data_IF_970688085156
#
_entry.id   IF_970688085156
#
_cell.length_a   1.000
_cell.length_b   1.000
_cell.length_c   1.000
_cell.angle_alpha   90.00
_cell.angle_beta   90.00
_cell.angle_gamma   90.00
#
_symmetry.space_group_name_H-M   'P 1'
#
loop_
_entity.id
_entity.type
_entity.pdbx_description
1 polymer ?
#
# COMPACT_ATOMS: atom_id res chain seq x y z
N UNK A 1 -30.48 19.65 15.66
CA UNK A 1 -28.93 20.87 14.66
C UNK A 1 -27.96 20.83 15.61
N UNK A 2 -27.24 20.35 14.96
CA UNK A 2 -25.90 20.43 15.54
C UNK A 2 -24.86 21.20 15.29
N UNK A 3 -24.71 22.70 15.57
CA UNK A 3 -23.73 23.65 15.18
C UNK A 3 -22.86 23.21 14.36
N UNK A 4 -22.65 23.19 13.42
CA UNK A 4 -21.01 22.99 12.47
C UNK A 4 -19.79 23.76 13.57
N UNK A 5 -19.23 22.95 14.15
CA UNK A 5 -17.87 23.58 14.49
C UNK A 5 -16.93 23.81 13.68
N UNK A 6 -17.18 25.03 12.67
CA UNK A 6 -16.38 25.23 12.14
C UNK A 6 -15.00 26.12 12.69
N UNK A 7 -13.88 25.15 13.54
CA UNK A 7 -12.94 25.15 13.95
C UNK A 7 -11.82 25.34 13.02
N UNK A 8 -10.63 25.90 13.31
CA UNK A 8 -9.47 26.32 12.75
C UNK A 8 -8.80 25.20 12.37
N UNK A 9 -9.24 23.85 13.46
CA UNK A 9 -8.50 22.28 12.64
C UNK A 9 -9.10 21.85 11.34
N UNK A 10 -10.54 21.52 11.54
CA UNK A 10 -11.17 21.19 10.10
C UNK A 10 -10.88 21.92 8.99
N UNK A 11 -10.32 23.11 9.30
CA UNK A 11 -10.17 23.99 8.09
C UNK A 11 -8.49 23.82 7.47
N UNK A 12 -7.68 23.70 8.58
CA UNK A 12 -5.85 23.09 8.21
C UNK A 12 -6.18 21.62 7.45
N UNK A 13 -7.03 20.26 7.74
CA UNK A 13 -7.48 19.33 6.87
C UNK A 13 -7.75 19.42 5.88
N UNK A 14 -9.07 20.54 5.11
CA UNK A 14 -9.28 20.72 3.99
C UNK A 14 -8.29 21.56 3.15
N UNK A 15 -7.42 22.06 3.83
CA UNK A 15 -6.29 22.69 3.10
C UNK A 15 -4.85 21.56 3.12
N UNK A 16 -4.60 20.87 3.55
CA UNK A 16 -4.28 19.85 3.56
C UNK A 16 -4.42 19.02 2.86
N UNK A 17 -5.80 18.57 2.27
CA UNK A 17 -6.56 18.11 1.49
C UNK A 17 -6.59 18.74 -0.29
N UNK A 18 -6.28 19.79 0.03
CA UNK A 18 -6.16 20.97 -1.29
C UNK A 18 -4.52 20.88 -1.77
N UNK A 19 -4.12 21.18 -0.67
CA UNK A 19 -2.56 20.90 -0.97
C UNK A 19 -2.31 19.50 -1.79
N UNK A 20 -2.54 18.58 -1.15
CA UNK A 20 -2.23 17.33 -1.38
C UNK A 20 -2.31 17.10 -3.25
N UNK A 21 -3.78 17.35 -3.43
CA UNK A 21 -4.72 17.30 -4.77
C UNK A 21 -3.34 18.29 -5.25
N UNK A 22 -3.08 19.41 -5.40
CA UNK A 22 -1.84 20.12 -6.31
C UNK A 22 -0.84 19.89 -6.33
N UNK A 23 -0.06 18.83 -5.08
CA UNK A 23 0.77 18.26 -5.46
C UNK A 23 1.07 17.05 -6.29
N UNK A 24 -0.34 16.24 -6.66
CA UNK A 24 -0.17 15.54 -7.23
C UNK A 24 0.27 15.59 -8.73
N UNK A 25 -0.14 17.02 -9.09
CA UNK A 25 0.33 17.68 -10.74
C UNK A 25 1.70 17.96 -10.53
N UNK A 26 2.66 17.49 -9.29
CA UNK A 26 4.26 18.33 -9.87
C UNK A 26 4.59 17.17 -9.49
N UNK A 27 5.72 16.34 -10.15
CA UNK A 27 6.50 15.29 -10.43
C UNK A 27 7.50 14.97 -9.51
N UNK A 28 7.75 14.06 -8.94
CA UNK A 28 8.63 13.73 -7.72
C UNK A 28 7.39 14.10 -6.15
N UNK A 29 7.03 15.07 -5.91
CA UNK A 29 5.97 15.72 -4.63
C UNK A 29 4.84 14.93 -4.68
N UNK A 30 4.10 13.80 -6.70
CA UNK A 30 3.12 13.17 -6.58
C UNK A 30 3.43 11.86 -5.71
N UNK A 31 4.13 11.53 -5.16
CA UNK A 31 4.88 9.57 -4.98
C UNK A 31 4.03 10.79 -3.20
N UNK A 32 5.07 11.25 -2.82
CA UNK A 32 4.41 11.69 -0.95
C UNK A 32 2.95 11.71 -1.28
N UNK A 33 2.90 12.67 -2.25
CA UNK A 33 0.66 13.08 -1.81
C UNK A 33 -0.18 11.89 -2.26
N UNK A 34 0.19 11.26 -3.18
CA UNK A 34 -0.54 10.02 -3.07
C UNK A 34 -0.84 8.84 -1.94
N UNK A 35 0.36 8.88 -1.10
CA UNK A 35 0.88 8.15 0.39
C UNK A 35 -0.04 8.98 1.34
N UNK A 36 0.18 10.00 1.50
CA UNK A 36 -1.01 10.99 2.55
C UNK A 36 -2.43 11.13 1.58
N UNK A 37 -2.49 11.22 0.66
CA UNK A 37 -4.08 11.71 0.27
C UNK A 37 -5.48 10.75 0.69
N UNK A 38 -5.38 9.61 1.75
CA UNK A 38 -6.26 9.46 2.30
C UNK A 38 -6.44 10.03 3.56
N UNK A 39 -5.28 10.47 4.38
CA UNK A 39 -5.28 11.16 5.31
C UNK A 39 -6.23 11.98 5.76
N UNK A 40 -6.67 13.48 5.54
CA UNK A 40 -7.25 14.42 5.26
C UNK A 40 -8.44 14.08 5.36
N UNK A 41 -9.28 13.44 4.55
CA UNK A 41 -10.69 12.50 4.08
C UNK A 41 -10.86 11.73 5.30
N UNK A 42 -9.74 11.17 6.01
CA UNK A 42 -10.12 10.09 7.09
C UNK A 42 -10.32 10.83 8.61
N UNK A 43 -9.76 12.07 8.87
CA UNK A 43 -10.03 13.34 9.49
C UNK A 43 -10.79 13.85 9.71
N UNK A 44 -11.04 14.24 8.20
CA UNK A 44 -12.23 15.71 8.24
C UNK A 44 -13.58 13.95 8.85
N UNK A 45 -13.73 13.00 7.82
CA UNK A 45 -15.01 12.48 8.10
C UNK A 45 -14.77 11.64 9.63
N UNK A 46 -13.57 11.44 10.18
CA UNK A 46 -13.92 10.81 11.61
C UNK A 46 -14.23 11.85 12.65
N UNK A 47 -14.22 13.16 12.26
CA UNK A 47 -14.21 14.45 13.30
C UNK A 47 -15.71 15.20 12.62
N UNK A 48 -15.59 15.46 11.84
CA UNK A 48 -17.21 15.87 11.70
C UNK A 48 -17.96 15.29 11.41
N UNK A 49 -19.53 16.72 11.68
CA UNK A 49 -20.82 15.69 10.55
C UNK A 49 -21.36 15.60 9.09
N UNK A 50 -22.03 14.35 8.91
CA UNK A 50 -21.39 14.00 7.37
C UNK A 50 -21.93 15.47 6.70
N UNK A 51 -22.54 16.44 6.94
CA UNK A 51 -23.11 17.75 5.88
C UNK A 51 -21.71 18.56 6.40
N UNK A 52 -21.12 18.54 7.51
CA UNK A 52 -19.82 19.18 7.26
C UNK A 52 -18.57 18.98 6.90
N UNK A 53 -18.64 17.64 6.90
CA UNK A 53 -17.82 17.06 5.89
C UNK A 53 -17.83 17.46 4.57
N UNK A 54 -18.93 17.36 3.85
CA UNK A 54 -18.91 18.00 2.34
C UNK A 54 -18.90 18.89 2.17
N UNK A 55 -19.23 20.01 3.34
CA UNK A 55 -18.88 21.12 3.22
C UNK A 55 -17.38 21.90 3.22
N UNK A 56 -16.52 20.77 3.90
CA UNK A 56 -15.54 21.02 3.94
C UNK A 56 -14.32 20.22 2.39
N UNK A 57 -15.17 19.44 2.17
CA UNK A 57 -14.80 18.27 0.94
C UNK A 57 -14.90 18.87 -0.69
N UNK A 58 -16.04 19.62 -0.56
CA UNK A 58 -16.40 19.86 -1.87
C UNK A 58 -15.77 21.38 -2.90
N UNK A 59 -15.51 22.14 -1.76
CA UNK A 59 -14.72 23.17 -2.26
C UNK A 59 -13.16 22.79 -1.86
N UNK A 60 -12.79 22.25 -1.57
CA UNK A 60 -11.31 21.73 -1.95
C UNK A 60 -11.32 21.21 -3.76
N UNK A 61 -12.20 20.11 -3.77
CA UNK A 61 -12.30 19.36 -5.17
C UNK A 61 -12.48 20.75 -6.70
N UNK A 62 -13.54 21.36 -5.95
CA UNK A 62 -13.62 22.39 -7.14
C UNK A 62 -12.81 23.35 -6.97
N UNK A 63 -11.95 24.25 -6.23
CA UNK A 63 -10.94 24.34 -6.34
C UNK A 63 -9.39 24.10 -6.88
N UNK A 64 -9.19 22.85 -6.35
CA UNK A 64 -8.39 21.68 -7.25
C UNK A 64 -8.43 21.58 -8.48
N UNK A 65 -9.96 21.01 -9.00
CA UNK A 65 -10.12 21.33 -10.77
C UNK A 65 -10.18 22.64 -11.24
N UNK A 66 -10.72 23.66 -10.64
CA UNK A 66 -10.23 25.00 -11.64
C UNK A 66 -8.61 25.00 -12.01
N UNK A 67 -7.93 24.56 -10.79
CA UNK A 67 -6.14 24.74 -10.79
C UNK A 67 -5.48 23.71 -11.67
N UNK A 68 -5.97 22.40 -11.27
CA UNK A 68 -5.12 21.02 -12.25
C UNK A 68 -5.60 20.56 -13.37
N UNK A 69 -7.14 21.20 -13.28
CA UNK A 69 -7.80 20.44 -14.66
C UNK A 69 -9.32 18.94 -13.95
N UNK A 70 -10.09 19.03 -14.90
CA UNK A 70 -10.83 18.11 -13.79
C UNK A 70 -10.68 16.70 -13.71
N UNK A 71 -9.68 16.25 -14.45
CA UNK A 71 -8.72 14.97 -14.24
C UNK A 71 -8.42 14.88 -12.45
N UNK A 72 -8.26 15.98 -12.12
CA UNK A 72 -7.85 15.96 -10.04
C UNK A 72 -9.15 15.18 -10.03
N UNK A 73 -10.11 15.19 -10.44
CA UNK A 73 -11.43 14.60 -9.54
C UNK A 73 -11.40 13.15 -9.38
N UNK A 74 -10.89 12.54 -10.56
CA UNK A 74 -11.35 10.79 -10.49
C UNK A 74 -10.21 10.53 -9.30
N UNK A 75 -8.74 11.13 -9.34
CA UNK A 75 -8.10 10.73 -7.96
C UNK A 75 -8.24 11.33 -6.56
N UNK A 76 -9.03 12.48 -6.49
CA UNK A 76 -10.23 12.79 -5.90
C UNK A 76 -10.95 11.56 -5.03
N UNK A 77 -11.82 11.28 -5.64
CA UNK A 77 -12.66 9.98 -5.88
C UNK A 77 -12.03 8.95 -5.14
N UNK A 78 -11.27 8.38 -5.65
CA UNK A 78 -10.48 7.31 -5.14
C UNK A 78 -10.16 7.22 -3.74
N UNK A 79 -9.54 8.45 -3.72
CA UNK A 79 -9.03 8.43 -2.10
C UNK A 79 -10.03 8.53 -1.32
N UNK A 80 -11.39 9.33 -1.53
CA UNK A 80 -12.38 9.70 -0.43
C UNK A 80 -13.15 8.70 -0.34
N UNK A 81 -13.41 7.35 -0.70
CA UNK A 81 -14.14 6.23 -0.70
C UNK A 81 -13.20 5.38 0.88
N UNK A 82 -11.87 4.94 0.69
CA UNK A 82 -11.55 4.36 1.45
C UNK A 82 -11.11 5.24 2.44
N UNK A 83 -11.39 6.66 2.59
CA UNK A 83 -11.25 7.57 3.59
C UNK A 83 -12.26 6.98 4.41
N UNK A 84 -13.48 7.91 3.89
CA UNK A 84 -14.69 7.40 4.44
C UNK A 84 -15.17 6.30 5.17
N UNK A 85 -14.70 5.16 4.16
CA UNK A 85 -14.45 3.59 4.93
C UNK A 85 -13.80 3.68 6.27
N UNK A 86 -12.94 4.03 6.01
CA UNK A 86 -12.25 4.11 7.51
C UNK A 86 -12.55 4.68 8.13
N UNK A 87 -12.88 6.28 8.09
CA UNK A 87 -13.17 7.13 9.14
C UNK A 87 -14.35 6.75 9.83
N UNK A 88 -15.90 5.58 9.28
CA UNK A 88 -16.61 5.04 9.53
C UNK A 88 -16.25 3.97 10.51
N UNK A 89 -15.28 3.57 10.01
CA UNK A 89 -15.10 2.23 11.05
C UNK A 89 -14.19 3.12 12.65
N UNK A 90 -13.97 3.92 12.23
CA UNK A 90 -12.90 4.50 13.58
C UNK A 90 -14.16 4.84 14.56
N UNK A 91 -15.27 5.92 14.39
CA UNK A 91 -16.27 6.36 14.71
C UNK A 91 -17.05 4.72 15.33
N UNK A 92 -16.57 4.07 14.66
CA UNK A 92 -17.79 2.53 15.01
C UNK A 92 -16.88 1.73 16.21
N UNK A 93 -15.70 2.37 16.29
CA UNK A 93 -14.77 1.78 17.12
C UNK A 93 -13.86 0.61 17.19
N UNK A 94 -14.10 -0.11 15.74
CA UNK A 94 -13.38 -1.28 15.34
C UNK A 94 -12.32 -1.41 15.42
N UNK A 95 -12.03 -2.93 15.33
CA UNK A 95 -10.60 -2.86 15.50
C UNK A 95 -9.49 -2.87 14.31
N UNK A 96 -8.12 -2.41 14.51
CA UNK A 96 -7.01 -1.96 13.45
C UNK A 96 -7.20 -3.24 12.74
N UNK A 97 -6.75 -4.23 12.94
CA UNK A 97 -6.95 -5.36 11.65
C UNK A 97 -8.34 -5.48 10.98
N UNK A 98 -9.39 -5.11 11.87
CA UNK A 98 -10.53 -4.83 10.69
C UNK A 98 -10.78 -4.16 9.72
N UNK A 99 -10.38 -3.17 10.31
CA UNK A 99 -10.31 -1.61 9.85
C UNK A 99 -9.21 -1.81 8.42
N UNK A 100 -7.25 -2.12 8.72
CA UNK A 100 -6.84 -2.53 7.71
C UNK A 100 -7.40 -3.51 6.68
N UNK A 101 -7.68 -4.95 6.86
CA UNK A 101 -8.69 -5.88 5.85
C UNK A 101 -9.53 -5.03 4.81
N UNK A 102 -10.61 -4.44 5.73
CA UNK A 102 -11.97 -3.78 4.97
C UNK A 102 -11.20 -2.58 3.93
N UNK A 103 -10.59 -1.76 4.75
CA UNK A 103 -10.30 -0.71 3.93
C UNK A 103 -9.09 -1.10 2.53
N UNK A 104 -8.38 -2.08 3.09
CA UNK A 104 -7.07 -2.60 2.00
C UNK A 104 -7.82 -2.94 0.73
N UNK A 105 -9.11 -4.20 1.30
CA UNK A 105 -9.96 -4.73 -0.10
C UNK A 105 -10.55 -3.65 -0.76
N UNK A 106 -11.31 -2.34 0.17
CA UNK A 106 -11.94 -1.51 -0.99
C UNK A 106 -11.28 -0.96 -1.72
N UNK A 107 -9.70 -0.41 -1.34
CA UNK A 107 -8.40 0.12 -2.21
C UNK A 107 -8.46 -0.85 -3.58
N UNK A 108 -8.22 -2.22 -3.05
CA UNK A 108 -7.98 -3.12 -4.27
C UNK A 108 -8.77 -2.94 -5.06
N UNK A 109 -10.09 -3.36 -4.85
CA UNK A 109 -10.78 -3.09 -5.19
C UNK A 109 -11.13 -1.98 -6.39
N UNK A 110 -10.89 -0.83 -5.92
CA UNK A 110 -10.91 0.46 -6.84
C UNK A 110 -10.31 0.52 -7.64
N UNK A 111 -9.09 0.18 -7.28
CA UNK A 111 -7.66 -0.10 -8.18
C UNK A 111 -8.38 -1.10 -9.54
N UNK A 112 -8.98 -2.51 -9.41
CA UNK A 112 -9.33 -3.67 -10.25
C UNK A 112 -10.33 -2.53 -11.13
N UNK A 113 -11.12 -2.04 -10.48
CA UNK A 113 -12.65 -1.28 -10.92
C UNK A 113 -12.43 -0.28 -11.64
N UNK A 114 -11.07 0.84 -11.67
CA UNK A 114 -10.94 1.50 -12.53
C UNK A 114 -10.07 1.05 -13.57
N UNK A 115 -9.26 0.10 -13.92
CA UNK A 115 -8.70 -0.72 -15.30
C UNK A 115 -10.38 -1.08 -16.39
N UNK A 116 -11.14 -1.61 -15.38
CA UNK A 116 -12.50 -1.57 -15.99
C UNK A 116 -12.97 -0.82 -16.56
N UNK A 117 -13.30 0.58 -16.22
CA UNK A 117 -13.72 1.60 -16.16
C UNK A 117 -13.33 2.30 -17.09
N UNK A 118 -11.97 2.38 -17.38
CA UNK A 118 -11.59 3.33 -18.41
C UNK A 118 -11.43 2.30 -19.80
N UNK A 119 -11.27 0.83 -19.17
CA UNK A 119 -11.29 0.25 -20.50
C UNK A 119 -12.84 0.30 -20.99
N UNK A 120 -13.68 -0.32 -20.00
CA UNK A 120 -15.16 -0.02 -20.94
C UNK A 120 -16.00 0.89 -21.04
N UNK A 121 -15.68 1.95 -20.52
CA UNK A 121 -16.53 3.35 -21.07
C UNK A 121 -15.66 4.36 -21.43
N UNK A 122 -14.23 4.24 -21.67
CA UNK A 122 -13.42 5.12 -22.41
C UNK A 122 -12.87 4.96 -23.61
N UNK A 123 -12.78 3.80 -23.85
CA UNK A 123 -12.16 2.55 -24.83
C UNK A 123 -10.59 2.81 -25.18
N UNK A 124 -9.97 2.75 -23.15
CA UNK A 124 -8.82 3.18 -22.71
C UNK A 124 -8.44 2.24 -21.90
N UNK A 125 -7.38 1.57 -22.83
CA UNK A 125 -6.58 0.60 -21.80
C UNK A 125 -5.32 0.93 -20.94
N UNK A 126 -5.43 0.77 -20.15
CA UNK A 126 -4.55 1.87 -18.98
C UNK A 126 -3.59 0.30 -19.42
N UNK A 127 -3.56 -0.94 -19.27
CA UNK A 127 -2.09 -1.57 -19.75
C UNK A 127 -1.89 -1.51 -21.09
N UNK A 128 -2.47 -1.20 -22.12
CA UNK A 128 -1.61 -1.05 -23.16
C UNK A 128 -1.08 0.33 -23.40
N UNK A 129 -1.70 1.42 -22.50
CA UNK A 129 -1.33 2.82 -22.55
C UNK A 129 0.44 2.63 -22.05
N UNK A 130 0.13 1.93 -20.38
CA UNK A 130 1.37 1.40 -19.88
C UNK A 130 2.69 0.80 -20.58
N UNK A 131 2.37 0.17 -21.47
CA UNK A 131 3.41 -1.03 -22.54
C UNK A 131 3.70 -0.15 -23.41
N UNK A 132 2.96 1.05 -24.09
CA UNK A 132 3.70 1.93 -25.17
C UNK A 132 4.33 2.56 -24.66
N UNK A 133 4.33 3.38 -23.54
CA UNK A 133 4.75 4.26 -22.50
C UNK A 133 6.33 3.60 -22.18
N UNK A 134 6.39 2.46 -21.48
CA UNK A 134 7.50 1.79 -21.31
C UNK A 134 8.23 1.20 -23.06
N UNK A 135 7.90 1.24 -23.92
CA UNK A 135 8.52 0.89 -25.36
C UNK A 135 9.32 1.97 -25.59
N UNK A 136 8.27 3.22 -25.83
CA UNK A 136 8.70 4.44 -25.85
C UNK A 136 10.00 4.97 -25.23
N UNK A 137 9.93 4.66 -23.84
CA UNK A 137 11.38 4.89 -23.03
C UNK A 137 12.42 4.12 -23.95
N UNK A 138 12.29 3.01 -23.74
CA UNK A 138 13.28 1.88 -24.24
C UNK A 138 13.82 1.97 -25.75
N UNK A 139 13.33 2.43 -26.18
CA UNK A 139 13.34 2.85 -28.27
C UNK A 139 14.02 4.17 -27.44
N UNK A 140 13.55 5.17 -27.27
CA UNK A 140 14.52 6.26 -26.85
C UNK A 140 15.62 6.18 -26.17
N UNK A 141 15.98 5.54 -25.64
CA UNK A 141 17.42 5.30 -25.03
C UNK A 141 18.44 4.08 -25.60
N UNK A 142 17.71 3.04 -26.48
CA UNK A 142 18.26 2.42 -27.43
C UNK A 142 18.78 3.28 -28.66
N UNK A 143 17.81 4.21 -28.98
CA UNK A 143 18.39 5.36 -30.24
C UNK A 143 19.49 6.13 -29.51
N UNK A 144 19.92 6.11 -28.46
CA UNK A 144 20.68 7.26 -27.79
C UNK A 144 21.81 6.08 -27.90
N UNK A 145 21.89 4.90 -27.83
CA UNK A 145 23.51 3.81 -27.66
C UNK A 145 23.67 3.72 -26.16
N UNK A 146 22.85 3.99 -25.51
CA UNK A 146 23.65 3.92 -23.96
C UNK A 146 22.58 2.89 -23.59
N UNK A 147 22.01 2.00 -23.46
CA UNK A 147 21.35 0.54 -23.43
C UNK A 147 23.07 -0.70 -23.78
N UNK A 148 22.91 -1.81 -23.06
CA UNK A 148 24.07 -2.59 -22.90
C UNK A 148 23.65 -3.23 -24.57
N UNK A 149 24.99 -3.54 -25.07
CA UNK A 149 24.96 -4.04 -26.49
C UNK A 149 24.35 -5.11 -27.13
N UNK A 150 24.25 -5.80 -26.51
CA UNK A 150 22.81 -7.12 -26.39
C UNK A 150 21.64 -7.16 -26.17
N UNK A 151 21.04 -5.15 -25.49
CA UNK A 151 19.51 -5.18 -25.84
C UNK A 151 19.25 -5.23 -27.04
N UNK A 152 17.25 -6.01 -27.00
CA UNK A 152 16.79 -6.06 -28.08
C UNK A 152 15.65 -5.40 -28.09
N UNK A 153 14.34 -5.48 -28.76
CA UNK A 153 13.20 -4.99 -28.92
C UNK A 153 12.52 -6.06 -28.21
N UNK A 154 12.92 -7.41 -28.56
CA UNK A 154 12.83 -8.77 -27.44
C UNK A 154 12.59 -8.94 -26.43
N UNK A 155 13.67 -7.91 -25.78
CA UNK A 155 14.42 -8.07 -24.46
C UNK A 155 13.06 -7.23 -23.63
N UNK A 156 12.95 -5.37 -24.60
CA UNK A 156 12.13 -4.38 -24.25
C UNK A 156 10.81 -5.73 -23.87
N UNK A 157 10.42 -6.75 -25.17
CA UNK A 157 8.76 -7.19 -24.83
C UNK A 157 8.52 -8.05 -23.62
N UNK A 158 9.20 -8.46 -23.44
CA UNK A 158 9.87 -9.47 -22.36
C UNK A 158 9.72 -9.14 -20.80
N UNK A 159 10.30 -7.69 -20.98
CA UNK A 159 9.89 -6.69 -19.46
C UNK A 159 9.04 -6.39 -19.63
N UNK A 160 8.17 -5.68 -20.93
CA UNK A 160 6.60 -4.92 -20.73
C UNK A 160 5.77 -6.27 -19.84
N UNK A 161 5.71 -7.90 -20.39
CA UNK A 161 5.28 -8.97 -20.44
C UNK A 161 5.47 -9.08 -18.73
N UNK A 162 6.88 -9.09 -17.92
CA UNK A 162 6.82 -9.54 -16.73
C UNK A 162 6.54 -8.16 -16.21
N UNK A 163 6.29 -6.97 -16.07
CA UNK A 163 5.88 -5.92 -15.86
C UNK A 163 4.34 -6.00 -15.31
N UNK A 164 3.16 -6.25 -16.64
CA UNK A 164 2.09 -6.51 -16.53
C UNK A 164 1.92 -7.34 -15.54
N UNK A 165 2.33 -8.74 -15.91
CA UNK A 165 2.45 -10.10 -15.14
C UNK A 165 2.65 -9.84 -13.48
N UNK A 166 3.00 -8.68 -12.93
CA UNK A 166 3.38 -8.69 -11.79
C UNK A 166 2.44 -7.39 -11.15
N UNK A 167 1.51 -6.79 -12.23
CA UNK A 167 0.32 -5.81 -11.88
C UNK A 167 -0.58 -6.81 -10.41
N UNK A 168 -0.90 -7.49 -10.38
CA UNK A 168 -1.47 -8.51 -9.20
C UNK A 168 -1.02 -8.58 -8.07
N UNK A 169 -0.08 -8.20 -8.08
CA UNK A 169 1.13 -7.98 -6.57
C UNK A 169 1.17 -6.62 -6.28
N UNK A 170 1.31 -5.80 -7.30
CA UNK A 170 1.91 -4.42 -6.84
C UNK A 170 0.12 -3.83 -6.70
N UNK A 171 -0.85 -4.05 -6.94
CA UNK A 171 -2.07 -3.53 -6.41
C UNK A 171 -2.20 -3.82 -5.05
N UNK A 172 -1.99 -5.38 -5.03
CA UNK A 172 -2.22 -5.79 -3.57
C UNK A 172 -1.50 -4.86 -2.58
N UNK A 173 0.10 -4.91 -3.09
CA UNK A 173 1.04 -4.21 -2.10
C UNK A 173 0.71 -2.76 -1.89
N UNK A 174 0.58 -2.17 -3.00
CA UNK A 174 0.21 -0.72 -2.99
C UNK A 174 -1.23 -0.27 -1.88
N UNK A 175 -2.35 -1.47 -2.51
CA UNK A 175 -3.50 -1.15 -1.27
C UNK A 175 -3.19 -1.48 0.27
N UNK A 176 -2.57 -2.31 0.50
CA UNK A 176 -1.92 -2.44 1.98
C UNK A 176 -1.09 -1.45 2.33
N UNK A 177 0.14 -0.87 1.71
CA UNK A 177 0.70 0.36 1.67
C UNK A 177 0.18 1.57 2.36
N UNK A 178 -0.66 1.97 1.26
CA UNK A 178 -1.78 3.24 1.21
C UNK A 178 -2.87 3.22 2.41
N UNK A 179 -3.15 1.91 2.83
CA UNK A 179 -4.16 1.64 3.77
C UNK A 179 -3.69 1.65 5.72
N UNK A 180 -2.25 1.31 5.58
CA UNK A 180 -1.43 1.32 6.57
C UNK A 180 -0.86 2.39 6.97
N UNK A 181 -0.48 3.19 6.19
CA UNK A 181 0.31 4.07 6.39
C UNK A 181 -0.79 5.33 7.19
N UNK A 182 -1.94 5.67 5.91
CA UNK A 182 -2.80 6.25 6.34
C UNK A 182 -3.93 5.89 7.42
N UNK A 183 -3.55 5.09 7.95
CA UNK A 183 -3.97 4.17 8.86
C UNK A 183 -3.47 4.84 10.55
N UNK A 184 -2.47 4.37 10.31
CA UNK A 184 -0.84 4.62 11.46
C UNK A 184 -1.02 6.52 11.15
N UNK A 185 -0.73 7.42 10.19
CA UNK A 185 -1.17 8.79 10.57
C UNK A 185 -2.47 9.29 11.04
N UNK A 186 -3.58 8.69 10.43
CA UNK A 186 -4.81 9.19 10.97
C UNK A 186 -5.30 8.79 12.58
N UNK A 187 -4.49 7.48 12.43
CA UNK A 187 -5.13 6.98 13.76
C UNK A 187 -4.30 8.12 14.91
N UNK A 188 -3.61 8.66 14.49
CA UNK A 188 -2.85 9.55 15.68
C UNK A 188 -3.46 10.89 16.10
N UNK A 189 -3.74 11.47 14.63
CA UNK A 189 -4.29 12.75 14.94
C UNK A 189 -5.66 12.96 15.28
N UNK A 190 -6.83 12.00 14.96
CA UNK A 190 -7.66 11.57 15.26
C UNK A 190 -8.26 11.12 16.89
N UNK A 191 -7.13 10.39 17.98
CA UNK A 191 -6.80 10.56 18.94
C UNK A 191 -6.58 11.35 19.65
N UNK A 192 -6.07 12.33 19.27
CA UNK A 192 -5.67 13.54 19.62
C UNK A 192 -6.71 14.47 19.66
N UNK A 193 -7.98 14.25 19.06
CA UNK A 193 -9.18 14.56 18.57
C UNK A 193 -10.12 14.27 19.42
N UNK A 194 -10.24 13.44 20.09
CA UNK A 194 -10.84 12.47 21.60
C UNK A 194 -11.45 11.19 21.07
N UNK A 195 -11.29 11.31 20.01
CA UNK A 195 -11.91 9.94 19.68
C UNK A 195 -11.30 8.76 19.52
N UNK A 196 -11.23 7.88 20.03
CA UNK A 196 -10.21 6.74 20.66
C UNK A 196 -10.45 5.63 19.47
N UNK A 197 -9.08 5.19 18.86
CA UNK A 197 -9.00 4.46 17.36
C UNK A 197 -8.31 3.72 18.20
N UNK A 198 -8.65 2.08 18.42
CA UNK A 198 -7.86 0.83 18.25
C UNK A 198 -6.64 1.11 17.27
N UNK A 199 -5.50 0.67 18.16
CA UNK A 199 -4.32 0.47 17.57
C UNK A 199 -3.96 -1.54 17.03
N UNK A 200 -2.87 -1.39 16.42
CA UNK A 200 -2.98 -2.64 15.97
C UNK A 200 -1.39 -3.77 16.82
N UNK A 201 -1.16 -4.50 17.35
CA UNK A 201 -0.89 -5.00 18.04
C UNK A 201 0.93 -4.65 17.84
N UNK A 202 1.48 -4.34 18.96
CA UNK A 202 3.39 -4.09 18.80
C UNK A 202 3.79 -4.89 17.88
N UNK A 203 4.57 -4.63 16.72
CA UNK A 203 5.54 -5.74 16.32
C UNK A 203 6.06 -7.10 16.64
N UNK A 204 6.96 -6.80 17.68
CA UNK A 204 7.19 -7.77 18.99
C UNK A 204 6.43 -8.79 18.93
N UNK A 205 4.73 -8.44 19.02
CA UNK A 205 3.75 -9.27 19.10
C UNK A 205 3.28 -9.98 17.61
N UNK A 206 3.86 -9.75 17.03
CA UNK A 206 3.41 -10.85 15.59
C UNK A 206 3.52 -11.41 15.25
N UNK A 207 2.31 -12.27 15.12
CA UNK A 207 2.85 -14.12 14.72
C UNK A 207 1.98 -14.58 13.93
N UNK A 208 2.42 -14.94 12.68
CA UNK A 208 1.54 -15.67 11.61
C UNK A 208 0.87 -17.05 11.58
N UNK A 209 -0.05 -17.93 11.09
CA UNK A 209 -0.71 -18.81 11.37
C UNK A 209 0.55 -19.72 10.97
N UNK A 210 0.66 -20.82 11.35
CA UNK A 210 1.44 -22.16 10.94
C UNK A 210 1.07 -22.47 9.31
N UNK A 211 -0.44 -22.62 9.21
CA UNK A 211 -0.81 -22.86 7.99
C UNK A 211 0.16 -22.40 6.90
N UNK A 212 0.33 -20.60 6.66
CA UNK A 212 1.08 -20.02 5.84
C UNK A 212 2.61 -20.43 5.41
N UNK A 213 3.39 -21.38 6.40
CA UNK A 213 4.28 -21.82 5.82
C UNK A 213 4.46 -22.79 5.06
N UNK A 214 3.22 -23.63 5.07
CA UNK A 214 3.26 -25.23 4.30
C UNK A 214 2.32 -24.69 3.02
N UNK A 215 1.62 -23.12 3.18
CA UNK A 215 1.03 -22.73 1.74
C UNK A 215 2.67 -22.14 0.74
N UNK A 216 3.50 -21.21 1.20
CA UNK A 216 4.25 -21.10 0.88
C UNK A 216 5.61 -21.66 0.50
N UNK A 217 6.14 -22.89 1.08
CA UNK A 217 7.14 -23.94 0.60
C UNK A 217 6.18 -24.35 -0.09
N UNK A 218 5.24 -24.86 -0.11
CA UNK A 218 4.16 -25.87 -1.57
C UNK A 218 4.21 -24.97 -3.18
N UNK A 219 3.80 -23.37 -2.85
CA UNK A 219 4.25 -22.30 -3.59
C UNK A 219 5.62 -22.22 -4.06
N UNK A 220 6.48 -21.89 -3.44
CA UNK A 220 8.02 -21.93 -3.39
C UNK A 220 8.43 -23.08 -4.59
N UNK A 221 8.14 -24.60 -3.75
CA UNK A 221 8.52 -25.53 -4.66
C UNK A 221 7.98 -25.90 -6.13
N UNK A 222 6.34 -25.55 -5.95
CA UNK A 222 6.23 -25.70 -7.45
C UNK A 222 6.95 -24.33 -8.16
N UNK A 223 7.04 -23.09 -8.09
CA UNK A 223 8.24 -22.36 -8.77
C UNK A 223 9.22 -22.60 -9.26
N UNK A 224 9.96 -23.36 -8.21
CA UNK A 224 11.06 -23.99 -8.68
C UNK A 224 11.19 -24.72 -9.97
N UNK A 225 10.40 -25.42 -10.32
CA UNK A 225 9.70 -26.47 -11.01
C UNK A 225 9.20 -25.73 -12.29
N UNK A 226 8.62 -24.91 -12.58
CA UNK A 226 8.07 -23.94 -13.34
C UNK A 226 8.83 -23.09 -14.50
N UNK A 227 9.04 -23.12 -15.74
CA UNK A 227 9.44 -21.92 -16.83
C UNK A 227 8.95 -20.50 -16.15
N UNK A 228 9.56 -19.59 -15.87
CA UNK A 228 9.09 -18.19 -15.88
C UNK A 228 8.30 -17.36 -16.58
N UNK A 229 8.68 -18.12 -17.93
CA UNK A 229 8.35 -17.61 -19.67
C UNK A 229 6.95 -17.61 -20.03
N UNK A 230 6.15 -18.68 -19.40
CA UNK A 230 4.90 -18.87 -19.68
C UNK A 230 3.68 -18.12 -19.71
N UNK A 231 2.87 -17.94 -20.31
CA UNK A 231 1.61 -17.41 -20.44
C UNK A 231 1.05 -17.87 -19.60
N UNK A 232 0.98 -19.26 -19.22
CA UNK A 232 -0.11 -20.18 -18.47
C UNK A 232 -0.69 -19.49 -17.10
N UNK A 233 -1.65 -19.88 -16.34
CA UNK A 233 -2.28 -19.23 -15.52
C UNK A 233 -1.50 -19.35 -14.41
N UNK A 234 -1.14 -21.12 -13.80
CA UNK A 234 -0.22 -21.20 -12.92
C UNK A 234 1.36 -20.56 -12.97
N UNK A 235 2.20 -20.69 -13.93
CA UNK A 235 3.15 -19.72 -13.67
C UNK A 235 3.12 -17.75 -13.06
N UNK A 236 2.22 -17.57 -13.59
CA UNK A 236 1.76 -15.68 -13.51
C UNK A 236 1.16 -15.87 -12.29
N UNK A 237 0.62 -16.98 -11.60
CA UNK A 237 0.30 -16.94 -10.63
C UNK A 237 1.26 -16.85 -8.76
N UNK A 238 1.96 -17.83 -9.33
CA UNK A 238 3.27 -18.25 -8.52
C UNK A 238 4.10 -17.15 -8.64
N UNK A 239 4.31 -16.07 -9.52
CA UNK A 239 5.01 -15.29 -9.80
C UNK A 239 4.68 -13.90 -8.91
N UNK A 240 3.40 -14.04 -8.52
CA UNK A 240 2.53 -12.84 -7.78
C UNK A 240 3.07 -13.61 -6.15
N UNK A 241 2.51 -14.92 -6.10
CA UNK A 241 1.78 -15.65 -5.02
C UNK A 241 3.02 -15.49 -3.69
N UNK A 242 4.25 -16.19 -4.65
CA UNK A 242 5.61 -16.51 -4.17
C UNK A 242 6.64 -14.99 -3.12
N UNK A 243 6.36 -13.79 -3.83
CA UNK A 243 6.52 -12.30 -3.57
C UNK A 243 5.45 -12.14 -2.27
N UNK A 244 4.48 -12.31 -2.30
CA UNK A 244 3.34 -11.88 -1.66
C UNK A 244 3.52 -12.57 -0.11
N UNK A 245 3.74 -13.83 -0.50
CA UNK A 245 3.92 -14.54 0.48
C UNK A 245 5.42 -14.33 1.65
N UNK A 246 6.14 -14.19 0.68
CA UNK A 246 7.40 -13.57 0.90
C UNK A 246 7.54 -12.18 1.53
N UNK A 247 6.49 -11.11 1.49
CA UNK A 247 6.33 -10.31 1.91
C UNK A 247 6.05 -10.26 3.18
N UNK A 248 4.74 -11.30 3.64
CA UNK A 248 4.23 -11.92 4.72
C UNK A 248 5.12 -12.30 5.68
N UNK A 249 6.44 -12.61 5.23
CA UNK A 249 7.15 -13.48 6.43
C UNK A 249 8.44 -12.36 6.22
N UNK A 250 8.73 -11.51 5.31
CA UNK A 250 9.33 -10.71 5.70
C UNK A 250 8.91 -9.46 6.68
N UNK A 251 7.51 -9.50 7.09
CA UNK A 251 6.89 -8.59 8.01
C UNK A 251 6.96 -9.29 9.64
N UNK A 252 6.82 -11.07 9.41
CA UNK A 252 6.70 -11.77 10.89
C UNK A 252 8.60 -11.74 11.00
N UNK A 253 9.52 -11.42 10.32
CA UNK A 253 10.89 -11.43 10.61
C UNK A 253 11.28 -10.20 11.07
N UNK A 254 10.69 -9.07 10.98
CA UNK A 254 10.61 -7.71 11.75
C UNK A 254 10.21 -8.40 12.98
N UNK A 255 9.02 -8.39 12.67
CA UNK A 255 8.29 -8.50 14.29
C UNK A 255 9.14 -9.72 14.96
N UNK A 256 9.96 -10.60 14.51
CA UNK A 256 10.76 -11.31 15.02
C UNK A 256 12.18 -10.67 15.87
N UNK A 257 12.46 -9.91 15.04
CA UNK A 257 13.76 -8.76 15.47
C UNK A 257 13.14 -7.68 16.28
N UNK A 258 12.46 -7.45 16.66
CA UNK A 258 11.74 -6.44 17.46
C UNK A 258 11.15 -7.00 18.77
N UNK A 259 10.58 -8.18 18.87
CA UNK A 259 10.74 -9.02 19.82
C UNK A 259 12.09 -9.75 20.99
N UNK A 260 13.09 -10.09 19.44
CA UNK A 260 15.08 -9.84 20.14
C UNK A 260 15.16 -8.83 20.86
N UNK A 261 14.86 -8.16 20.02
CA UNK A 261 15.78 -6.59 20.67
C UNK A 261 14.92 -5.99 22.48
N UNK A 262 13.65 -6.33 22.34
CA UNK A 262 12.85 -6.55 23.57
C UNK A 262 13.59 -7.60 24.54
N UNK A 263 13.93 -8.41 24.38
CA UNK A 263 14.31 -9.18 25.40
C UNK A 263 15.24 -9.73 25.64
N UNK A 264 16.67 -8.86 24.54
CA UNK A 264 18.07 -8.68 24.69
C UNK A 264 18.92 -7.27 25.03
N UNK A 265 17.62 -6.31 25.33
CA UNK A 265 18.06 -4.65 25.69
C UNK A 265 18.60 -3.81 24.63
N UNK A 266 18.03 -4.44 23.36
CA UNK A 266 18.85 -3.61 21.99
C UNK A 266 18.27 -2.32 22.12
N UNK A 267 18.90 -1.34 21.38
CA UNK A 267 18.11 -0.72 20.73
C UNK A 267 17.31 -0.22 20.04
N UNK A 268 16.13 0.48 20.67
CA UNK A 268 14.91 0.11 19.53
C UNK A 268 15.26 0.52 17.75
N UNK A 269 16.53 1.24 17.90
CA UNK A 269 16.97 1.77 16.45
C UNK A 269 17.29 0.49 15.87
N UNK A 270 17.55 0.03 16.08
CA UNK A 270 17.99 -1.63 15.52
C UNK A 270 17.52 -2.56 14.90
N UNK A 271 16.09 -2.82 15.25
CA UNK A 271 15.13 -3.74 14.70
C UNK A 271 14.42 -2.78 13.50
N UNK A 272 14.25 -1.81 13.72
CA UNK A 272 13.94 -0.52 12.57
C UNK A 272 15.18 -0.40 11.64
N UNK A 273 15.96 -0.50 11.43
CA UNK A 273 17.38 -0.25 10.53
C UNK A 273 17.22 -2.00 10.43
N UNK A 274 16.77 -2.98 10.41
CA UNK A 274 17.22 -4.49 10.18
C UNK A 274 16.04 -4.50 8.93
N UNK A 275 14.73 -3.71 9.48
CA UNK A 275 13.53 -3.74 8.07
C UNK A 275 13.91 -3.60 6.69
N UNK A 276 14.79 -2.40 6.98
CA UNK A 276 14.90 -2.38 5.60
C UNK A 276 15.46 -3.06 4.48
N UNK A 277 17.18 -4.18 4.94
CA UNK A 277 17.25 -5.07 4.04
C UNK A 277 16.65 -6.52 4.24
N UNK A 278 15.78 -6.60 5.20
CA UNK A 278 14.46 -7.89 5.26
C UNK A 278 13.67 -7.42 4.27
N UNK A 279 12.70 -6.30 3.85
CA UNK A 279 12.17 -5.92 3.28
C UNK A 279 12.90 -5.84 1.35
N UNK A 280 14.32 -5.85 1.44
CA UNK A 280 14.41 -5.39 -0.20
C UNK A 280 15.24 -6.58 -0.10
N UNK A 281 15.43 -7.50 0.54
CA UNK A 281 16.26 -8.89 0.49
C UNK A 281 15.67 -10.25 0.48
N UNK A 282 14.58 -10.53 -0.66
CA UNK A 282 13.88 -11.54 -0.07
C UNK A 282 14.48 -12.73 0.35
N UNK A 283 15.35 -13.91 0.33
CA UNK A 283 15.99 -14.76 1.29
C UNK A 283 15.47 -14.39 2.38
N UNK A 284 16.41 -12.70 2.72
CA UNK A 284 15.82 -12.79 4.39
C UNK A 284 14.20 -13.22 5.29
N UNK A 285 13.33 -12.73 4.39
CA UNK A 285 12.19 -13.11 4.83
C UNK A 285 11.94 -15.10 5.18
N UNK A 286 13.37 -16.24 5.61
CA UNK A 286 12.68 -17.03 5.34
C UNK A 286 13.06 -17.36 7.07
N UNK A 287 13.68 -16.04 7.64
CA UNK A 287 13.75 -15.84 9.01
C UNK A 287 12.43 -16.07 9.52
N UNK A 288 11.65 -14.93 9.23
CA UNK A 288 10.10 -15.70 9.61
C UNK A 288 9.60 -16.41 9.05
N UNK A 289 10.14 -17.45 8.35
CA UNK A 289 9.27 -18.68 7.96
C UNK A 289 9.80 -19.43 9.59
N UNK A 290 10.96 -19.44 9.86
CA UNK A 290 11.65 -20.24 10.57
C UNK A 290 10.77 -19.93 11.86
N UNK A 291 10.57 -18.74 12.60
CA UNK A 291 9.77 -17.62 13.55
C UNK A 291 8.49 -18.14 13.68
N UNK A 292 7.95 -18.35 12.28
CA UNK A 292 6.54 -19.22 12.12
C UNK A 292 6.54 -20.18 12.79
N UNK A 293 7.22 -21.33 11.41
CA UNK A 293 7.29 -22.59 11.78
C UNK A 293 8.19 -23.13 13.02
N UNK A 294 8.94 -23.05 13.77
CA UNK A 294 9.36 -23.21 14.93
C UNK A 294 9.17 -22.05 16.21
N UNK A 295 9.02 -22.83 17.41
CA UNK A 295 9.34 -21.81 18.78
C UNK A 295 10.50 -21.24 19.20
N UNK A 296 11.24 -20.55 18.11
CA UNK A 296 12.52 -20.38 18.17
C UNK A 296 12.45 -18.95 19.29
N UNK A 297 11.19 -18.12 19.54
CA UNK A 297 11.67 -17.07 20.40
C UNK A 297 11.45 -17.08 21.99
N UNK A 298 11.67 -18.60 22.05
CA UNK A 298 11.38 -19.16 23.84
C UNK A 298 12.86 -19.12 23.71
N UNK A 299 14.05 -19.73 23.21
CA UNK A 299 15.31 -19.22 23.03
C UNK A 299 15.83 -18.05 23.59
N UNK A 300 14.98 -16.95 23.69
CA UNK A 300 15.48 -15.58 23.56
C UNK A 300 15.19 -15.11 25.18
N UNK A 301 14.01 -15.73 25.30
CA UNK A 301 13.86 -15.36 27.25
C UNK A 301 14.65 -15.16 28.13
N UNK A 302 15.37 -14.35 28.80
CA UNK A 302 15.61 -14.82 30.06
C UNK A 302 15.28 -15.71 30.88
N UNK A 303 15.88 -16.81 31.07
CA UNK A 303 15.90 -18.15 32.16
C UNK A 303 15.59 -16.16 33.55
N UNK A 304 14.55 -16.55 33.94
CA UNK A 304 14.13 -16.15 35.97
C UNK A 304 15.41 -17.60 36.54
#
# INVERSE_FOLDING_TARGET
MNRLKTGLKPLLWSGAAFLLLLLLAVPVLNLPALLFMMVPYVVLYSTLSKGAFALHTIPVWVAAALIVGPAVLIIGLFFLLPGIAMGHLYRKKEPAAKVIRIVGVIVLAQLMLELLVFELFLDLSLLDEMSSMIRDVFDTVMAQNTLATEWTSSHTDTLIQVIINMIPLTFIILAYVLTVVSHYLARRIVNRSGLEVPAFPKARDWKLPRSLVIFYLIAYVMDLFMLSTSKAFLPVALMNLVPLLSYVFAIQAIGFFFYIAHHRDWNRAVPVLIAIPVLLIPPLSLIGVLDTAFPIRKAFVKSQ
#
